data_IF_158111394846
#
_entry.id   IF_158111394846
#
_cell.length_a   1.000
_cell.length_b   1.000
_cell.length_c   1.000
_cell.angle_alpha   90.00
_cell.angle_beta   90.00
_cell.angle_gamma   90.00
#
_symmetry.space_group_name_H-M   'P 1'
#
loop_
_entity.id
_entity.type
_entity.pdbx_description
1 polymer ?
#
# COMPACT_ATOMS: atom_id res chain seq x y z
N UNK A 1 -10.20 13.16 -37.53
CA UNK A 1 -9.23 13.51 -38.19
C UNK A 1 -8.96 12.58 -39.86
N UNK A 2 -9.63 12.93 -40.48
CA UNK A 2 -10.37 12.56 -41.25
C UNK A 2 -9.70 12.62 -42.65
N UNK A 3 -8.70 12.16 -43.28
CA UNK A 3 -7.80 11.93 -44.18
C UNK A 3 -8.79 10.76 -45.40
N UNK A 4 -9.49 11.62 -46.44
CA UNK A 4 -10.03 10.49 -47.69
C UNK A 4 -10.86 12.38 -48.29
N UNK A 5 -9.70 13.47 -48.57
CA UNK A 5 -9.87 14.46 -49.41
C UNK A 5 -9.34 14.38 -50.69
N UNK A 6 -9.71 13.75 -51.48
CA UNK A 6 -8.63 13.52 -52.96
C UNK A 6 -8.89 14.75 -53.52
N UNK A 7 -7.69 15.39 -53.90
CA UNK A 7 -7.53 16.71 -54.63
C UNK A 7 -8.90 16.77 -56.28
N UNK A 8 -9.39 17.71 -56.57
CA UNK A 8 -9.83 17.59 -58.11
C UNK A 8 -8.96 17.15 -59.09
N UNK A 9 -9.08 16.03 -59.89
CA UNK A 9 -8.07 16.26 -60.80
C UNK A 9 -7.89 17.56 -61.81
N UNK A 10 -6.85 18.32 -61.18
CA UNK A 10 -6.26 19.50 -61.97
C UNK A 10 -6.27 18.97 -63.49
N UNK A 11 -6.28 19.54 -64.42
CA UNK A 11 -6.05 19.45 -65.88
C UNK A 11 -4.70 19.34 -66.22
N UNK A 12 -4.40 18.35 -66.63
CA UNK A 12 -2.93 17.98 -67.11
C UNK A 12 -2.50 19.31 -68.18
N UNK A 13 -1.46 19.79 -67.87
CA UNK A 13 -0.93 21.12 -69.05
C UNK A 13 -0.42 19.88 -70.16
N UNK A 14 -0.96 19.84 -70.91
CA UNK A 14 -0.48 18.83 -72.74
C UNK A 14 0.69 19.40 -72.72
N UNK A 15 1.74 19.02 -72.60
CA UNK A 15 3.15 19.39 -73.35
C UNK A 15 4.41 18.94 -72.24
N UNK A 16 4.40 18.20 -71.21
CA UNK A 16 5.74 17.89 -70.51
C UNK A 16 5.97 16.87 -70.75
N UNK A 17 7.36 16.82 -70.43
CA UNK A 17 8.26 15.03 -70.68
C UNK A 17 7.29 14.20 -69.83
N UNK A 18 6.90 12.97 -70.14
CA UNK A 18 6.30 12.10 -68.99
C UNK A 18 7.38 11.05 -68.36
N UNK A 19 8.99 11.64 -68.68
CA UNK A 19 9.77 10.93 -67.85
C UNK A 19 9.56 11.99 -66.85
N UNK A 20 9.89 13.72 -67.02
CA UNK A 20 9.81 14.34 -65.57
C UNK A 20 8.58 14.07 -64.43
N UNK A 21 7.16 14.11 -65.06
CA UNK A 21 6.33 13.93 -64.45
C UNK A 21 6.07 12.73 -63.59
N UNK A 22 7.03 11.57 -64.37
CA UNK A 22 7.56 10.57 -63.43
C UNK A 22 8.38 10.30 -62.36
N UNK A 23 9.32 11.27 -62.64
CA UNK A 23 10.41 11.28 -61.51
C UNK A 23 9.72 12.67 -60.22
N UNK A 24 9.18 13.18 -60.72
CA UNK A 24 8.35 14.10 -59.84
C UNK A 24 7.38 13.37 -58.83
N UNK A 25 6.89 12.26 -59.41
CA UNK A 25 5.89 11.12 -58.39
C UNK A 25 6.68 10.61 -57.67
N UNK A 26 7.98 10.20 -58.37
CA UNK A 26 8.94 8.68 -57.49
C UNK A 26 9.53 9.69 -56.36
N UNK A 27 9.68 10.87 -56.13
CA UNK A 27 10.22 12.14 -55.49
C UNK A 27 9.54 12.57 -54.32
N UNK A 28 8.26 12.88 -54.49
CA UNK A 28 6.96 13.29 -53.80
C UNK A 28 6.55 11.42 -53.48
N UNK A 29 7.13 10.42 -53.06
CA UNK A 29 6.74 9.25 -52.93
C UNK A 29 7.22 9.35 -51.51
N UNK A 30 6.65 9.10 -50.47
CA UNK A 30 7.34 9.12 -48.89
C UNK A 30 8.26 8.51 -48.69
N UNK A 31 9.53 8.74 -48.14
CA UNK A 31 10.97 8.41 -47.70
C UNK A 31 11.08 7.07 -46.93
N UNK A 32 9.40 6.38 -46.80
CA UNK A 32 9.37 5.17 -45.90
C UNK A 32 8.53 4.97 -47.36
N UNK A 33 8.87 3.26 -47.81
CA UNK A 33 7.70 2.63 -49.00
C UNK A 33 7.17 1.85 -47.79
N UNK A 34 5.78 1.22 -48.33
CA UNK A 34 5.24 0.38 -47.45
C UNK A 34 5.19 -0.49 -47.13
N UNK A 35 6.18 -1.17 -47.37
CA UNK A 35 7.31 -2.35 -46.87
C UNK A 35 7.71 -1.83 -45.63
N UNK A 36 8.54 -0.63 -46.08
CA UNK A 36 9.40 -0.31 -44.66
C UNK A 36 8.42 -0.01 -43.42
N UNK A 37 7.15 0.69 -44.26
CA UNK A 37 5.89 1.08 -42.79
C UNK A 37 5.58 -0.64 -42.18
N UNK A 38 5.30 -1.50 -43.01
CA UNK A 38 5.05 -2.62 -42.61
C UNK A 38 5.74 -3.35 -41.82
N UNK A 39 7.03 -3.05 -42.21
CA UNK A 39 8.53 -4.07 -40.90
C UNK A 39 8.57 -2.88 -39.92
N UNK A 40 8.24 -1.66 -39.59
CA UNK A 40 8.42 -0.75 -38.78
C UNK A 40 7.30 -1.33 -37.88
N UNK A 41 6.31 -0.91 -38.04
CA UNK A 41 5.05 -1.28 -37.32
C UNK A 41 4.97 -2.68 -36.66
N UNK A 42 5.67 -4.14 -37.65
CA UNK A 42 5.73 -5.08 -37.28
C UNK A 42 7.10 -5.69 -36.36
N UNK A 43 7.46 -4.82 -36.21
CA UNK A 43 9.06 -4.75 -35.01
C UNK A 43 9.15 -4.38 -34.14
N UNK A 44 7.92 -3.36 -33.99
CA UNK A 44 7.76 -2.13 -32.80
C UNK A 44 6.24 -3.08 -32.32
N UNK A 45 5.54 -3.20 -32.94
CA UNK A 45 4.65 -4.05 -31.89
C UNK A 45 4.92 -5.41 -31.75
N UNK A 46 5.83 -6.45 -32.52
CA UNK A 46 6.73 -7.18 -31.66
C UNK A 46 7.53 -7.13 -30.75
N UNK A 47 8.27 -6.24 -30.08
CA UNK A 47 8.91 -5.78 -29.43
C UNK A 47 8.49 -5.75 -28.32
N UNK A 48 6.95 -4.77 -28.34
CA UNK A 48 6.26 -4.42 -27.38
C UNK A 48 5.23 -5.76 -26.42
N UNK A 49 4.88 -6.45 -27.66
CA UNK A 49 4.48 -7.91 -27.38
C UNK A 49 5.19 -8.55 -26.00
N UNK A 50 6.50 -9.18 -26.90
CA UNK A 50 8.02 -9.92 -26.41
C UNK A 50 7.78 -9.14 -25.01
N UNK A 51 8.02 -7.68 -25.03
CA UNK A 51 8.33 -6.71 -23.59
C UNK A 51 7.33 -7.31 -22.60
N UNK A 52 6.20 -7.17 -23.21
CA UNK A 52 4.41 -7.29 -22.21
C UNK A 52 4.67 -8.81 -21.70
N UNK A 53 5.07 -10.01 -22.57
CA UNK A 53 5.04 -11.31 -22.38
C UNK A 53 6.53 -10.99 -20.77
N UNK A 54 7.47 -10.43 -20.75
CA UNK A 54 8.80 -10.42 -19.86
C UNK A 54 7.76 -9.78 -18.26
N UNK A 55 7.42 -8.94 -18.61
CA UNK A 55 6.97 -8.56 -17.58
C UNK A 55 5.55 -9.19 -16.93
N UNK A 56 4.98 -10.12 -17.62
CA UNK A 56 3.19 -10.62 -17.28
C UNK A 56 4.48 -12.05 -17.07
N UNK A 57 5.85 -12.46 -17.09
CA UNK A 57 6.48 -13.53 -16.59
C UNK A 57 7.21 -13.33 -15.63
N UNK A 58 7.00 -11.55 -14.74
CA UNK A 58 7.53 -11.62 -13.66
C UNK A 58 9.02 -11.13 -13.76
N UNK A 59 9.66 -11.41 -14.60
CA UNK A 59 11.33 -10.89 -15.40
C UNK A 59 11.28 -9.06 -14.89
N UNK A 60 10.48 -8.47 -14.66
CA UNK A 60 10.53 -6.81 -13.79
C UNK A 60 10.00 -7.04 -12.44
N UNK A 61 10.44 -7.15 -11.22
CA UNK A 61 9.71 -7.34 -9.90
C UNK A 61 9.30 -5.48 -9.63
N UNK A 62 8.24 -5.69 -8.99
CA UNK A 62 7.72 -4.74 -8.34
C UNK A 62 8.64 -4.09 -6.59
N UNK A 63 9.52 -2.94 -6.72
CA UNK A 63 9.59 -2.66 -5.33
C UNK A 63 9.11 -2.52 -3.87
N UNK A 64 9.19 -3.49 -3.05
CA UNK A 64 8.59 -3.98 -2.13
C UNK A 64 7.66 -5.02 -1.91
N UNK A 65 8.11 -5.78 -3.37
CA UNK A 65 7.36 -6.93 -3.18
C UNK A 65 8.47 -8.14 -3.31
N UNK A 66 9.33 -9.35 -2.64
CA UNK A 66 10.45 -9.61 -2.53
C UNK A 66 10.43 -10.56 -4.06
N UNK A 67 11.38 -11.02 -4.37
CA UNK A 67 12.03 -11.68 -5.49
C UNK A 67 11.18 -13.01 -5.95
N UNK A 68 10.33 -13.44 -5.11
CA UNK A 68 9.76 -14.91 -5.46
C UNK A 68 8.38 -14.85 -4.87
N UNK A 69 7.69 -14.15 -4.30
CA UNK A 69 6.37 -14.00 -3.68
C UNK A 69 6.69 -14.52 -2.15
N UNK A 70 7.93 -14.91 -1.92
CA UNK A 70 8.63 -15.28 -0.34
C UNK A 70 8.28 -14.04 0.81
N UNK A 71 7.77 -14.55 1.68
CA UNK A 71 7.73 -13.43 3.18
C UNK A 71 9.06 -12.93 3.50
N UNK A 72 9.63 -11.45 3.43
CA UNK A 72 11.15 -11.12 3.23
C UNK A 72 11.30 -11.57 5.02
N UNK A 73 12.69 -11.86 4.71
CA UNK A 73 13.12 -12.19 6.01
C UNK A 73 13.54 -11.39 7.11
N UNK A 74 13.00 -11.31 8.41
CA UNK A 74 13.33 -10.81 9.38
C UNK A 74 14.60 -10.12 9.72
N UNK A 75 14.38 -9.10 9.80
CA UNK A 75 15.98 -8.09 9.33
C UNK A 75 16.03 -6.93 10.57
N UNK A 76 17.48 -6.97 11.34
CA UNK A 76 17.40 -6.27 12.67
C UNK A 76 18.09 -5.43 12.32
N UNK A 77 17.15 -3.67 12.50
CA UNK A 77 17.33 -2.68 11.91
C UNK A 77 17.79 -1.31 13.25
N UNK A 78 17.90 -1.72 14.23
CA UNK A 78 18.50 -1.30 15.28
C UNK A 78 18.59 -2.04 16.65
N UNK A 79 19.83 -1.69 17.54
CA UNK A 79 19.75 -2.18 18.75
C UNK A 79 18.67 -1.52 20.21
N UNK A 80 18.64 -0.53 19.92
CA UNK A 80 17.26 0.12 20.42
C UNK A 80 17.19 1.42 19.67
N UNK A 81 16.16 1.81 19.61
CA UNK A 81 15.75 3.49 18.81
C UNK A 81 14.58 4.12 20.31
N UNK A 82 15.27 4.74 20.37
CA UNK A 82 14.67 6.31 21.71
C UNK A 82 13.40 6.93 20.64
N UNK A 83 12.34 6.91 21.78
CA UNK A 83 11.10 8.25 21.19
C UNK A 83 12.17 9.35 21.16
N UNK A 84 11.23 9.68 19.40
CA UNK A 84 12.25 10.95 19.02
C UNK A 84 13.26 10.53 17.94
N UNK A 85 13.57 9.69 17.81
CA UNK A 85 14.75 8.88 16.97
C UNK A 85 13.74 8.15 15.70
N UNK A 86 14.79 8.73 14.66
CA UNK A 86 14.37 7.65 13.30
C UNK A 86 15.40 7.07 12.63
N UNK A 87 15.40 5.81 12.28
CA UNK A 87 16.26 5.46 11.38
C UNK A 87 16.23 4.86 9.82
N UNK A 88 17.08 5.47 8.51
CA UNK A 88 16.95 5.13 7.48
C UNK A 88 17.64 3.63 6.83
N UNK A 89 16.80 2.43 6.34
CA UNK A 89 17.14 1.40 6.37
C UNK A 89 17.02 0.74 4.83
N UNK A 90 17.31 -0.25 4.57
CA UNK A 90 17.29 -0.89 3.12
C UNK A 90 15.88 -2.42 3.61
N UNK A 91 15.22 -2.53 3.17
CA UNK A 91 14.30 -3.52 3.25
C UNK A 91 12.97 -3.56 2.75
N UNK A 92 12.35 -4.73 1.74
CA UNK A 92 13.01 -5.79 2.27
C UNK A 92 14.18 -6.09 1.50
N UNK A 93 14.41 -5.71 0.44
CA UNK A 93 15.87 -5.73 -0.36
C UNK A 93 16.65 -4.44 -0.16
N UNK A 94 18.02 -5.01 -0.89
CA UNK A 94 18.87 -3.69 -0.93
C UNK A 94 18.74 -2.53 -1.81
N UNK A 95 17.65 -2.51 -2.78
CA UNK A 95 17.34 -1.42 -3.35
C UNK A 95 15.79 -1.12 -2.42
N UNK A 96 15.27 -1.45 -1.80
CA UNK A 96 13.70 -0.87 -1.23
C UNK A 96 14.58 -0.14 0.13
N UNK A 97 14.20 1.37 -0.18
CA UNK A 97 14.70 2.61 0.80
C UNK A 97 13.39 2.28 2.03
N UNK A 98 13.79 2.46 3.45
CA UNK A 98 13.02 2.25 4.41
C UNK A 98 13.16 2.93 5.43
N UNK A 99 12.06 3.55 6.04
CA UNK A 99 12.56 4.53 7.02
C UNK A 99 11.46 3.55 8.95
N UNK A 100 12.07 4.02 9.87
CA UNK A 100 11.25 3.79 10.80
C UNK A 100 11.60 4.76 12.03
N UNK A 101 10.43 5.04 13.10
CA UNK A 101 10.51 6.44 13.38
C UNK A 101 9.89 5.86 14.79
N UNK A 102 10.46 6.72 15.91
CA UNK A 102 9.79 5.97 17.69
C UNK A 102 9.47 7.36 17.61
N UNK A 103 7.63 7.49 17.24
CA UNK A 103 7.08 8.65 17.77
C UNK A 103 7.53 9.16 19.27
N UNK A 104 7.02 10.39 19.58
CA UNK A 104 7.27 11.07 21.03
C UNK A 104 6.67 10.44 22.14
N UNK A 105 5.67 9.58 21.68
CA UNK A 105 4.99 9.08 22.72
C UNK A 105 5.55 7.28 22.90
N UNK A 106 6.34 6.66 22.29
CA UNK A 106 6.82 5.58 22.30
C UNK A 106 6.71 4.88 20.87
N UNK A 107 5.68 5.20 20.21
CA UNK A 107 5.00 4.45 19.29
C UNK A 107 5.72 4.31 18.43
N UNK A 108 6.16 3.09 17.47
CA UNK A 108 7.43 2.76 16.50
C UNK A 108 6.41 2.10 15.41
N UNK A 109 6.70 3.07 14.44
CA UNK A 109 6.82 2.92 12.73
C UNK A 109 7.10 2.84 12.01
N UNK A 110 6.72 1.90 10.71
CA UNK A 110 7.64 2.10 9.72
C UNK A 110 7.11 1.89 8.56
N UNK A 111 7.81 2.91 7.85
CA UNK A 111 7.50 3.08 5.94
C UNK A 111 8.50 2.72 4.87
N UNK A 112 8.01 2.23 3.71
CA UNK A 112 8.70 2.93 2.75
C UNK A 112 8.91 4.23 2.27
N UNK A 113 10.48 4.62 2.19
CA UNK A 113 11.14 5.89 1.77
C UNK A 113 11.15 6.12 1.03
N UNK A 114 10.38 6.28 0.14
CA UNK A 114 9.99 6.43 -1.78
C UNK A 114 8.51 6.64 -1.34
N UNK A 115 8.43 8.02 -1.88
CA UNK A 115 7.47 8.65 -2.12
C UNK A 115 6.35 8.22 -2.92
N UNK A 116 4.89 8.05 -3.01
CA UNK A 116 4.19 7.53 -3.88
C UNK A 116 3.86 8.13 -5.45
N UNK A 117 4.14 9.81 -5.17
CA UNK A 117 4.33 10.42 -6.39
C UNK A 117 5.34 9.90 -7.46
N UNK A 118 6.51 10.48 -7.66
CA UNK A 118 7.53 10.26 -8.12
C UNK A 118 8.84 9.24 -7.39
N UNK A 119 9.17 8.71 -6.82
CA UNK A 119 10.06 7.76 -5.93
C UNK A 119 11.33 8.44 -5.50
N UNK A 120 10.64 9.78 -5.15
CA UNK A 120 11.67 10.47 -4.48
C UNK A 120 12.08 10.43 -2.92
N UNK A 121 12.92 10.55 -2.27
CA UNK A 121 13.31 10.30 -0.78
C UNK A 121 12.09 10.69 -0.10
N UNK A 122 11.47 10.14 1.21
CA UNK A 122 10.74 10.54 2.41
C UNK A 122 11.48 10.60 3.30
N UNK A 123 11.31 11.69 4.08
CA UNK A 123 12.36 12.04 5.14
C UNK A 123 11.26 12.11 6.46
N UNK A 124 11.83 11.94 7.49
CA UNK A 124 11.04 12.62 8.92
C UNK A 124 11.33 13.15 9.82
N UNK A 125 10.18 14.61 9.65
CA UNK A 125 10.81 15.78 10.18
C UNK A 125 10.03 15.92 11.48
N UNK A 126 10.73 15.77 12.68
CA UNK A 126 10.66 15.64 13.79
C UNK A 126 9.93 17.17 14.28
N UNK A 127 10.66 18.26 14.02
CA UNK A 127 9.82 19.72 14.10
C UNK A 127 8.54 20.09 13.76
N UNK A 128 8.33 19.17 12.96
CA UNK A 128 6.70 19.72 12.52
C UNK A 128 5.47 18.92 13.20
N UNK A 129 5.33 19.67 14.47
CA UNK A 129 4.07 19.28 14.85
C UNK A 129 4.28 18.11 16.40
N UNK A 130 3.86 17.53 17.76
CA UNK A 130 4.25 16.92 18.40
C UNK A 130 4.79 15.53 18.18
N UNK A 131 4.02 15.15 16.75
CA UNK A 131 4.67 13.64 16.11
C UNK A 131 5.56 13.64 14.98
N UNK A 132 5.76 15.04 14.53
CA UNK A 132 6.59 15.09 13.16
C UNK A 132 5.65 14.95 12.03
N UNK A 133 6.29 14.85 10.89
CA UNK A 133 5.57 14.64 9.87
C UNK A 133 6.21 13.75 8.89
N UNK A 134 5.92 12.90 7.96
CA UNK A 134 6.99 12.53 6.80
C UNK A 134 7.15 13.30 5.48
N UNK A 135 7.64 13.90 5.19
CA UNK A 135 8.50 14.84 3.59
C UNK A 135 8.64 14.39 2.65
N UNK A 136 8.48 14.80 1.63
CA UNK A 136 9.22 14.64 0.57
C UNK A 136 9.18 15.91 0.00
N UNK A 137 10.56 16.32 0.03
CA UNK A 137 10.98 17.73 -0.81
C UNK A 137 11.01 18.25 -2.10
N UNK A 138 10.51 17.16 -3.18
CA UNK A 138 10.06 17.06 -4.78
C UNK A 138 9.46 17.83 -4.93
N UNK A 139 8.00 17.87 -4.16
CA UNK A 139 6.65 18.48 -4.60
C UNK A 139 5.88 18.63 -3.63
N UNK A 140 6.86 18.84 -2.71
CA UNK A 140 6.11 19.25 -1.21
C UNK A 140 4.95 18.17 -0.74
N UNK A 141 5.08 16.72 -0.44
CA UNK A 141 4.70 15.64 -0.58
C UNK A 141 4.44 15.70 0.93
N UNK A 142 3.17 15.38 1.66
CA UNK A 142 3.32 14.89 3.22
C UNK A 142 2.21 13.88 3.69
N UNK A 143 2.97 13.41 4.48
CA UNK A 143 2.16 12.15 5.28
C UNK A 143 1.95 12.36 6.25
N UNK A 144 0.99 11.54 7.47
CA UNK A 144 0.98 11.52 8.73
C UNK A 144 1.85 10.67 9.24
N UNK A 145 2.79 11.17 10.36
CA UNK A 145 3.80 10.03 10.91
C UNK A 145 3.28 8.73 11.20
N UNK A 146 1.91 9.50 12.08
CA UNK A 146 1.33 7.63 12.18
C UNK A 146 1.04 6.89 11.74
N UNK A 147 0.20 6.85 10.64
CA UNK A 147 -0.64 6.58 9.86
C UNK A 147 0.15 6.09 8.22
N UNK A 148 0.78 7.35 8.19
CA UNK A 148 1.65 7.29 6.58
C UNK A 148 0.68 7.48 5.70
N UNK A 149 -0.57 8.08 5.76
CA UNK A 149 -1.88 8.61 5.21
C UNK A 149 -1.34 9.72 4.22
N UNK A 150 -1.62 10.38 2.87
CA UNK A 150 -1.16 11.94 2.18
C UNK A 150 -2.37 12.56 3.18
N UNK A 151 -1.21 13.59 3.71
CA UNK A 151 -2.42 14.81 3.99
C UNK A 151 -2.06 15.88 3.42
N UNK A 152 -1.02 16.25 2.87
CA UNK A 152 -0.67 17.14 1.55
C UNK A 152 -0.11 16.66 0.56
N UNK A 153 -0.07 17.80 -0.38
CA UNK A 153 1.03 17.37 -2.21
C UNK A 153 -0.10 16.43 -2.99
N UNK A 154 0.96 16.64 -3.81
CA UNK A 154 0.37 15.56 -4.96
C UNK A 154 0.44 13.92 -4.75
N UNK A 155 0.93 13.50 -4.03
CA UNK A 155 1.10 12.00 -3.65
C UNK A 155 -0.56 11.45 -3.74
N UNK A 156 -0.77 10.18 -4.88
CA UNK A 156 -2.02 10.08 -4.77
C UNK A 156 -2.14 9.26 -3.83
N UNK A 157 -1.52 8.41 -3.05
CA UNK A 157 -2.13 7.52 -1.86
C UNK A 157 -0.89 7.25 -0.89
N UNK A 158 -1.23 7.10 0.41
CA UNK A 158 -0.38 7.09 1.68
C UNK A 158 0.76 5.93 1.43
N UNK A 159 1.39 6.04 2.05
CA UNK A 159 3.05 5.06 1.95
C UNK A 159 3.36 3.75 2.06
N UNK A 160 3.19 3.11 1.43
CA UNK A 160 3.71 1.34 1.83
C UNK A 160 4.13 1.51 3.66
N UNK A 161 3.56 0.43 4.01
CA UNK A 161 4.18 0.47 5.66
C UNK A 161 5.51 -0.44 5.53
N UNK A 162 6.20 -0.32 6.41
CA UNK A 162 7.09 -1.70 6.74
C UNK A 162 6.85 -2.09 8.62
N UNK A 163 6.61 -3.15 8.46
CA UNK A 163 5.94 -3.73 9.82
C UNK A 163 7.37 -4.06 10.46
N UNK A 164 7.27 -2.79 11.48
CA UNK A 164 8.70 -3.08 12.45
C UNK A 164 7.86 -3.80 14.14
N UNK A 165 9.05 -4.19 14.67
CA UNK A 165 8.40 -5.11 15.64
C UNK A 165 9.90 -4.21 16.98
N UNK A 166 9.98 -4.18 17.87
CA UNK A 166 10.61 -4.18 19.12
C UNK A 166 10.38 -5.78 19.47
N UNK A 167 11.51 -5.83 20.41
CA UNK A 167 11.52 -7.39 20.88
C UNK A 167 12.06 -7.35 22.42
N UNK A 168 11.96 -7.68 23.67
CA UNK A 168 12.03 -8.22 25.08
C UNK A 168 13.44 -7.54 25.24
N UNK A 169 14.18 -7.28 24.58
CA UNK A 169 15.90 -7.07 24.24
C UNK A 169 15.93 -5.31 24.28
N UNK A 170 15.11 -4.89 23.38
CA UNK A 170 15.02 -3.71 22.63
C UNK A 170 15.61 -3.09 21.10
N UNK A 171 15.41 -4.40 20.84
CA UNK A 171 15.79 -4.14 19.52
C UNK A 171 14.90 -4.40 18.53
N UNK A 172 15.33 -3.68 17.45
CA UNK A 172 13.79 -3.21 16.38
C UNK A 172 14.26 -4.24 15.26
N UNK A 173 13.41 -4.54 15.05
CA UNK A 173 13.11 -5.55 13.67
C UNK A 173 12.28 -5.46 12.56
N UNK A 174 12.72 -5.00 11.35
CA UNK A 174 11.51 -5.26 10.23
C UNK A 174 11.40 -6.77 10.05
N UNK A 175 10.25 -6.87 9.81
CA UNK A 175 9.40 -8.29 9.26
C UNK A 175 8.55 -8.47 8.27
N UNK A 176 8.22 -8.00 7.72
CA UNK A 176 7.29 -7.58 6.88
C UNK A 176 7.06 -6.27 5.52
N UNK A 177 6.19 -6.37 4.48
CA UNK A 177 5.97 -5.11 4.08
C UNK A 177 4.54 -4.98 3.40
N UNK A 178 3.54 -3.76 3.68
CA UNK A 178 2.19 -3.45 2.75
C UNK A 178 2.74 -2.90 1.44
N UNK A 179 1.78 -2.94 0.81
CA UNK A 179 1.34 -2.38 -0.50
C UNK A 179 0.80 -0.67 0.24
N UNK A 180 0.51 0.28 -0.70
CA UNK A 180 -0.27 0.97 -0.03
C UNK A 180 -1.84 1.34 -0.08
N UNK A 181 -2.77 1.52 1.06
CA UNK A 181 -3.67 1.20 1.16
C UNK A 181 -4.08 -0.67 1.66
N UNK A 182 -3.00 -0.93 1.43
CA UNK A 182 -3.15 -1.98 2.04
C UNK A 182 -2.86 -2.60 3.80
N UNK A 183 -3.83 -3.28 4.39
CA UNK A 183 -3.47 -3.39 5.62
C UNK A 183 -2.57 -4.09 6.29
N UNK A 184 -2.07 -4.18 7.52
CA UNK A 184 -1.00 -5.29 7.82
C UNK A 184 -1.20 -6.48 7.84
N UNK A 185 -2.30 -7.12 7.76
CA UNK A 185 -2.82 -8.26 8.11
C UNK A 185 -2.38 -8.90 6.60
N UNK A 186 -3.26 -8.28 5.84
CA UNK A 186 -3.14 -8.20 4.20
C UNK A 186 -1.77 -8.36 4.06
N UNK A 187 -1.32 -7.78 4.04
CA UNK A 187 0.01 -7.40 3.42
C UNK A 187 1.12 -8.78 4.39
N UNK A 188 0.93 -9.11 6.24
CA UNK A 188 1.75 -10.15 5.89
C UNK A 188 1.54 -11.90 5.45
N UNK A 189 -0.20 -11.91 5.58
CA UNK A 189 -0.64 -12.57 4.61
C UNK A 189 -0.90 -13.31 3.11
N UNK A 190 -0.19 -11.67 2.49
CA UNK A 190 0.13 -12.28 1.25
C UNK A 190 1.55 -12.45 1.35
N UNK A 191 2.52 -12.23 2.36
CA UNK A 191 4.06 -12.95 1.91
C UNK A 191 3.90 -14.17 2.72
N UNK A 192 3.08 -14.62 3.45
CA UNK A 192 2.94 -15.96 4.30
C UNK A 192 2.28 -17.36 3.45
N UNK A 193 1.25 -16.47 2.04
CA UNK A 193 0.25 -17.01 1.49
C UNK A 193 1.14 -17.94 0.12
N UNK A 194 2.45 -17.53 -0.46
CA UNK A 194 3.57 -17.40 -1.20
C UNK A 194 3.99 -18.68 -0.59
N UNK A 195 4.47 -18.79 0.73
CA UNK A 195 5.92 -19.56 1.20
C UNK A 195 4.91 -20.46 2.23
N UNK A 196 4.24 -20.58 2.89
CA UNK A 196 3.36 -21.35 3.86
C UNK A 196 2.08 -21.34 3.89
N UNK A 197 1.49 -21.82 3.11
CA UNK A 197 -0.17 -21.84 2.71
C UNK A 197 -0.79 -22.63 3.75
N UNK A 198 -0.36 -23.52 4.33
CA UNK A 198 -0.64 -24.56 5.83
C UNK A 198 -0.82 -23.34 6.67
N UNK A 199 0.09 -22.74 6.92
CA UNK A 199 0.42 -21.89 8.01
C UNK A 199 -0.86 -20.80 8.31
N UNK A 200 -0.62 -20.07 6.65
CA UNK A 200 -1.73 -18.91 6.66
C UNK A 200 -2.79 -19.55 6.70
N UNK A 201 -3.54 -20.46 6.43
CA UNK A 201 -4.79 -20.91 6.44
C UNK A 201 -5.31 -21.14 7.80
N UNK A 202 -4.16 -21.60 8.63
CA UNK A 202 -4.09 -21.89 10.41
C UNK A 202 -3.98 -20.67 11.45
N UNK A 203 -3.41 -19.68 10.47
CA UNK A 203 -3.56 -18.29 11.27
C UNK A 203 -4.58 -17.15 10.49
N UNK A 204 -5.79 -18.33 10.19
CA UNK A 204 -6.78 -17.23 9.67
C UNK A 204 -6.20 -16.30 8.71
N UNK A 205 -6.02 -16.14 7.55
CA UNK A 205 -5.40 -15.27 6.49
C UNK A 205 -6.95 -15.63 5.67
N UNK A 206 -7.49 -14.53 5.35
CA UNK A 206 -8.81 -14.59 4.11
C UNK A 206 -8.13 -15.45 2.86
N UNK A 207 -9.19 -16.19 2.87
CA UNK A 207 -8.76 -17.28 1.55
C UNK A 207 -8.21 -16.11 -0.17
N UNK A 208 -6.91 -16.31 -0.52
CA UNK A 208 -6.86 -16.14 -1.77
C UNK A 208 -7.46 -16.43 -3.20
N UNK A 209 -8.59 -16.31 -2.49
CA UNK A 209 -9.84 -17.01 -3.77
C UNK A 209 -10.04 -15.98 -5.19
N UNK A 210 -8.34 -15.21 -5.19
CA UNK A 210 -9.25 -14.39 -6.72
C UNK A 210 -7.69 -14.41 -7.54
N UNK A 211 -7.72 -15.69 -8.34
CA UNK A 211 -6.77 -16.93 -9.26
C UNK A 211 -7.46 -17.73 -9.41
N UNK A 212 -7.74 -17.69 -11.15
CA UNK A 212 -8.65 -19.17 -11.36
C UNK A 212 -8.75 -20.33 -11.11
N UNK A 213 -9.65 -20.74 -10.82
CA UNK A 213 -10.57 -22.09 -10.55
C UNK A 213 -10.06 -22.93 -9.89
N UNK A 214 -10.82 -23.18 -8.42
CA UNK A 214 -10.76 -24.16 -7.43
C UNK A 214 -12.33 -24.02 -7.32
N UNK A 215 -13.03 -25.46 -7.49
CA UNK A 215 -14.41 -25.77 -7.00
C UNK A 215 -14.79 -25.45 -5.39
N UNK A 216 -16.36 -25.02 -5.69
CA UNK A 216 -16.39 -24.40 -4.46
C UNK A 216 -16.29 -25.70 -3.27
N UNK A 217 -15.67 -25.44 -2.20
CA UNK A 217 -16.43 -26.63 -1.08
C UNK A 217 -17.40 -26.55 -0.84
N UNK A 218 -17.96 -27.77 -0.88
CA UNK A 218 -19.01 -28.20 -0.22
C UNK A 218 -19.58 -27.46 0.88
N UNK A 219 -20.38 -27.26 1.15
CA UNK A 219 -21.54 -27.01 2.23
C UNK A 219 -21.61 -28.14 2.74
N UNK A 220 -20.59 -28.15 3.89
CA UNK A 220 -21.08 -29.58 4.69
C UNK A 220 -22.59 -29.50 5.16
N UNK A 221 -23.16 -29.80 5.08
CA UNK A 221 -24.75 -30.58 5.52
C UNK A 221 -24.69 -30.69 6.81
N UNK A 222 -25.94 -30.07 7.90
CA UNK A 222 -25.83 -30.16 8.29
C UNK A 222 -27.02 -31.49 8.68
N UNK A 223 -26.56 -32.27 8.98
CA UNK A 223 -26.72 -33.87 8.84
C UNK A 223 -27.80 -33.57 10.70
N UNK A 224 -28.65 -34.23 10.14
CA UNK A 224 -29.96 -34.23 11.79
C UNK A 224 -29.17 -36.39 12.16
N UNK A 225 -29.12 -36.01 13.46
CA UNK A 225 -29.17 -37.24 14.48
C UNK A 225 -30.03 -36.89 15.61
N UNK A 226 -31.21 -37.71 15.66
CA UNK A 226 -32.12 -37.44 16.12
C UNK A 226 -31.91 -39.14 16.79
N UNK A 227 -31.68 -39.57 17.86
CA UNK A 227 -31.96 -40.62 18.44
C UNK A 227 -31.27 -41.12 19.80
N UNK A 228 -32.30 -41.88 20.81
CA UNK A 228 -32.02 -42.35 21.99
C UNK A 228 -31.57 -41.39 23.21
N UNK A 229 -32.25 -41.17 24.36
CA UNK A 229 -32.25 -41.08 25.79
C UNK A 229 -32.04 -41.97 26.25
N UNK A 230 -31.66 -42.41 27.59
CA UNK A 230 -32.36 -43.27 28.55
C UNK A 230 -32.51 -41.63 29.91
N UNK A 231 -34.08 -41.35 30.27
CA UNK A 231 -34.16 -42.23 31.62
C UNK A 231 -33.03 -41.73 32.68
N UNK A 232 -33.63 -41.17 33.58
CA UNK A 232 -34.79 -41.34 34.69
C UNK A 232 -34.82 -39.54 35.39
N UNK A 233 -35.88 -39.75 35.92
CA UNK A 233 -36.02 -39.45 37.45
C UNK A 233 -36.23 -37.71 37.60
N UNK A 234 -37.36 -36.84 37.13
CA UNK A 234 -37.90 -35.94 37.71
C UNK A 234 -38.74 -36.06 39.16
N UNK A 235 -38.34 -35.33 40.19
CA UNK A 235 -39.50 -34.96 41.15
C UNK A 235 -39.42 -33.64 41.72
N UNK A 236 -40.59 -33.04 41.57
CA UNK A 236 -41.57 -31.76 42.18
C UNK A 236 -40.71 -30.46 42.32
N UNK A 237 -41.26 -29.36 43.28
CA UNK A 237 -42.60 -29.02 42.50
C UNK A 237 -42.56 -27.31 42.59
N UNK A 238 -43.13 -26.71 41.87
CA UNK A 238 -44.03 -25.04 41.73
C UNK A 238 -44.04 -25.09 43.42
N UNK A 239 -44.27 -23.63 43.75
CA UNK A 239 -44.81 -22.56 43.18
C UNK A 239 -44.82 -21.19 43.94
N UNK A 240 -44.74 -19.89 42.91
CA UNK A 240 -45.05 -18.77 43.78
C UNK A 240 -45.04 -17.68 44.58
N UNK A 241 -44.12 -16.55 44.57
CA UNK A 241 -44.86 -15.86 43.65
C UNK A 241 -44.33 -14.04 44.35
N UNK A 242 -44.60 -12.67 44.00
CA UNK A 242 -44.03 -11.37 44.55
C UNK A 242 -43.33 -10.73 44.91
N UNK A 243 -43.57 -10.04 43.64
CA UNK A 243 -42.89 -8.97 43.58
C UNK A 243 -43.63 -7.53 44.42
N UNK A 244 -43.76 -6.42 44.79
CA UNK A 244 -42.57 -5.33 44.35
C UNK A 244 -41.93 -4.53 45.42
N UNK A 245 -41.14 -3.44 44.66
CA UNK A 245 -40.78 -1.72 44.70
C UNK A 245 -40.45 -1.43 46.11
N UNK A 246 -39.88 -0.87 45.97
CA UNK A 246 -38.97 0.90 45.64
C UNK A 246 -37.99 1.00 45.88
N UNK A 247 -37.66 2.32 44.87
CA UNK A 247 -36.45 3.41 45.18
C UNK A 247 -35.09 3.55 45.73
N UNK A 248 -34.22 4.55 45.50
CA UNK A 248 -34.12 5.47 44.64
C UNK A 248 -32.87 5.91 45.59
N UNK A 249 -31.93 6.99 44.69
CA UNK A 249 -31.27 8.03 45.04
C UNK A 249 -29.85 7.61 45.21
N UNK A 250 -28.99 8.55 44.12
CA UNK A 250 -27.80 9.05 44.41
C UNK A 250 -27.68 10.47 45.35
N UNK A 251 -26.41 10.52 45.84
CA UNK A 251 -26.13 11.88 44.89
C UNK A 251 -24.47 11.78 45.02
N UNK A 252 -24.08 12.75 43.98
CA UNK A 252 -22.76 14.06 43.63
C UNK A 252 -22.32 14.01 44.58
N UNK A 253 -20.62 13.95 44.01
CA UNK A 253 -19.80 14.81 43.16
C UNK A 253 -19.28 16.45 44.01
N UNK A 254 -18.11 16.54 43.41
CA UNK A 254 -17.43 17.76 43.42
C UNK A 254 -16.10 17.82 44.94
N UNK A 255 -15.05 18.18 44.14
CA UNK A 255 -14.02 18.69 45.10
C UNK A 255 -12.58 18.64 44.80
N UNK A 256 -12.19 19.69 43.68
CA UNK A 256 -10.74 19.74 43.08
C UNK A 256 -10.87 21.29 43.15
N UNK A 257 -9.66 22.65 42.63
CA UNK A 257 -8.24 22.76 43.66
C UNK A 257 -8.17 23.85 44.36
N UNK A 258 -7.21 24.18 45.17
CA UNK A 258 -7.08 25.46 45.26
C UNK A 258 -5.82 25.78 44.06
N UNK A 259 -5.56 27.09 43.61
CA UNK A 259 -4.03 27.52 43.10
C UNK A 259 -3.63 28.19 43.22
N UNK A 260 -2.36 28.39 43.57
CA UNK A 260 -1.61 29.23 44.06
C UNK A 260 -0.61 29.79 42.83
N UNK A 261 -0.77 31.20 42.43
CA UNK A 261 -0.26 32.70 42.13
C UNK A 261 0.55 33.42 43.09
N UNK A 262 2.32 33.25 42.80
CA UNK A 262 2.90 34.71 43.34
C UNK A 262 4.22 34.09 42.08
N UNK A 263 4.35 35.13 41.15
CA UNK A 263 4.88 36.67 41.25
C UNK A 263 6.21 36.72 40.97
N UNK A 264 7.19 37.14 40.28
CA UNK A 264 7.88 38.41 40.33
C UNK A 264 8.77 38.24 38.68
N UNK A 265 8.58 38.37 37.75
CA UNK A 265 9.84 39.95 37.65
C UNK A 265 10.47 39.90 37.97
N UNK A 266 11.71 40.41 36.70
CA UNK A 266 13.04 40.90 36.90
C UNK A 266 13.00 41.06 35.48
N UNK A 267 13.65 41.88 34.47
CA UNK A 267 13.67 42.39 33.22
C UNK A 267 15.08 42.87 33.43
N UNK A 268 15.79 43.08 32.06
CA UNK A 268 17.29 43.37 32.00
C UNK A 268 18.10 42.28 31.04
N UNK A 269 19.22 42.65 30.38
CA UNK A 269 19.29 43.72 29.42
C UNK A 269 20.85 43.28 28.39
N UNK A 270 20.50 44.17 27.24
CA UNK A 270 21.69 43.69 26.57
C UNK A 270 22.88 43.99 26.77
N UNK A 271 23.99 42.85 25.88
CA UNK A 271 25.40 43.32 26.11
C UNK A 271 25.42 42.44 24.10
#
# INVERSE_FOLDING_TARGET
MSVTEQPPAGEHPAGGDPREALQDRIAADSLTTRRDYLRIVTTVSGGLAVGGIGVAAGMLHRHGDDEKGKAPEPKRIAGRLLPGESIAFRYPGDEDRAVAVRLGDGTLVGYSAVCTHLACAVLWREDRGPEGELYCPCHEGVFDARSGEVTAGPPPRGLPKVVVIEQDDGSVWAVGTTRSGESVEEGLCRGLGGERPDLAARIGCPDIGGGAESPPRAAADRGRDAGARPRDAADRSRTVGARPQAAGAQPRAAGDPPRNRRTAENPGGRA
#
